data_IF_044702380437
#
_entry.id   IF_044702380437
#
_cell.length_a   1.000
_cell.length_b   1.000
_cell.length_c   1.000
_cell.angle_alpha   90.00
_cell.angle_beta   90.00
_cell.angle_gamma   90.00
#
_symmetry.space_group_name_H-M   'P 1'
#
loop_
_entity.id
_entity.type
_entity.pdbx_description
1 polymer ?
#
# COMPACT_ATOMS: atom_id res chain seq x y z
N UNK A 1 46.63 39.32 49.21
CA UNK A 1 45.66 38.39 48.43
C UNK A 1 45.74 38.43 46.79
N UNK A 2 46.00 37.92 46.16
CA UNK A 2 46.27 38.07 44.64
C UNK A 2 45.43 37.46 43.97
N UNK A 3 44.84 38.52 43.09
CA UNK A 3 43.92 38.20 42.27
C UNK A 3 44.45 36.86 41.06
N UNK A 4 43.11 36.12 40.82
CA UNK A 4 42.89 34.72 40.05
C UNK A 4 44.13 34.97 38.25
N UNK A 5 45.06 34.27 38.59
CA UNK A 5 45.17 34.28 36.92
C UNK A 5 44.18 33.45 35.87
N UNK A 6 44.25 34.13 34.85
CA UNK A 6 43.05 33.87 33.64
C UNK A 6 44.20 33.10 33.12
N UNK A 7 43.97 31.82 32.63
CA UNK A 7 44.79 31.12 31.56
C UNK A 7 44.74 31.65 30.04
N UNK A 8 45.66 31.54 29.39
CA UNK A 8 46.13 32.16 28.57
C UNK A 8 45.35 31.37 27.46
N UNK A 9 44.83 31.89 26.52
CA UNK A 9 44.32 31.43 25.55
C UNK A 9 45.29 30.60 24.25
N UNK A 10 45.28 29.61 24.16
CA UNK A 10 45.74 28.91 23.32
C UNK A 10 45.95 29.61 21.56
N UNK A 11 47.44 29.57 21.35
CA UNK A 11 47.49 29.98 20.00
C UNK A 11 46.59 29.43 18.41
N UNK A 12 46.38 30.05 18.10
CA UNK A 12 45.38 29.30 16.94
C UNK A 12 46.54 28.26 15.62
N UNK A 13 46.09 26.96 15.50
CA UNK A 13 46.88 26.31 15.08
C UNK A 13 47.05 26.73 13.31
N UNK A 14 48.40 26.48 13.12
CA UNK A 14 48.92 27.08 11.58
C UNK A 14 48.09 26.31 10.92
N UNK A 15 47.43 26.79 9.18
CA UNK A 15 46.62 25.82 8.14
C UNK A 15 47.90 25.39 7.17
N UNK A 16 47.93 23.85 7.91
CA UNK A 16 48.81 22.95 7.05
C UNK A 16 49.42 21.75 7.65
N UNK A 17 48.90 21.56 9.06
CA UNK A 17 49.51 20.90 9.84
C UNK A 17 49.24 19.16 9.48
N UNK A 18 50.06 18.73 8.58
CA UNK A 18 49.74 16.95 8.52
C UNK A 18 50.32 15.96 9.26
N UNK A 19 49.62 15.72 10.10
CA UNK A 19 49.94 14.59 11.49
C UNK A 19 50.83 13.57 10.43
N UNK A 20 52.10 13.13 11.52
CA UNK A 20 53.09 12.61 11.06
C UNK A 20 52.16 11.11 11.20
N UNK A 21 52.84 10.62 10.03
CA UNK A 21 52.54 8.46 10.03
C UNK A 21 52.45 8.06 11.09
N UNK A 22 51.44 6.90 11.79
CA UNK A 22 51.46 6.22 12.59
C UNK A 22 52.96 5.75 13.13
N UNK A 23 53.49 5.80 14.25
CA UNK A 23 54.82 5.01 13.91
C UNK A 23 54.23 3.79 14.59
N UNK A 24 54.55 2.28 13.99
CA UNK A 24 54.40 0.93 14.53
C UNK A 24 54.57 0.55 15.79
N UNK A 25 54.92 1.61 16.52
CA UNK A 25 56.14 0.97 17.69
C UNK A 25 55.11 1.43 18.85
N UNK A 26 54.13 2.36 18.83
CA UNK A 26 53.32 2.99 19.64
C UNK A 26 51.99 2.06 20.57
N UNK A 27 52.12 2.08 21.27
CA UNK A 27 51.43 1.13 22.34
C UNK A 27 49.56 1.19 21.84
N UNK A 28 49.23 0.52 21.73
CA UNK A 28 47.65 0.54 21.27
C UNK A 28 46.91 1.77 22.46
N UNK A 29 46.87 2.94 21.57
CA UNK A 29 45.65 3.28 22.32
C UNK A 29 46.44 4.61 22.40
N UNK A 30 47.80 5.34 22.13
CA UNK A 30 48.32 6.18 22.35
C UNK A 30 47.64 7.17 21.15
N UNK A 31 47.08 8.13 22.38
CA UNK A 31 46.96 9.82 21.53
C UNK A 31 47.63 10.65 21.82
N UNK A 32 48.73 11.09 20.94
CA UNK A 32 49.15 12.78 21.38
C UNK A 32 48.15 13.93 21.87
N UNK A 33 48.84 14.47 22.76
CA UNK A 33 48.05 15.55 23.48
C UNK A 33 47.64 16.36 22.05
N UNK A 34 46.56 16.78 22.22
CA UNK A 34 45.74 17.69 21.38
C UNK A 34 45.17 17.32 20.14
N UNK A 35 45.34 14.97 20.00
CA UNK A 35 44.62 14.92 19.02
C UNK A 35 42.62 14.66 19.50
N UNK A 36 42.29 15.56 18.59
CA UNK A 36 40.61 15.22 18.52
C UNK A 36 40.35 14.34 17.46
N UNK A 37 40.07 13.17 17.50
CA UNK A 37 39.50 12.65 16.38
C UNK A 37 38.74 13.30 15.65
N UNK A 38 38.77 13.68 14.31
CA UNK A 38 37.53 14.44 13.14
C UNK A 38 35.93 13.63 13.78
N UNK A 39 35.13 13.77 13.78
CA UNK A 39 33.62 13.70 13.73
C UNK A 39 33.50 12.77 12.71
N UNK A 40 32.91 11.57 12.58
CA UNK A 40 33.01 10.44 11.47
C UNK A 40 31.84 11.36 10.47
N UNK A 41 31.77 11.48 9.48
CA UNK A 41 31.16 12.36 8.43
C UNK A 41 30.44 11.38 8.16
N UNK A 42 28.89 12.44 8.54
CA UNK A 42 27.59 11.35 8.45
C UNK A 42 27.82 10.70 7.03
N UNK A 43 27.37 9.32 7.22
CA UNK A 43 27.51 8.70 5.35
C UNK A 43 27.03 9.24 4.40
N UNK A 44 27.27 9.53 3.00
CA UNK A 44 26.46 10.23 2.09
C UNK A 44 24.94 9.99 1.73
N UNK A 45 24.07 10.61 1.63
CA UNK A 45 22.42 10.10 1.44
C UNK A 45 22.33 8.77 0.82
N UNK A 46 23.25 8.38 -0.40
CA UNK A 46 22.97 6.81 -1.42
C UNK A 46 23.51 5.56 -0.71
N UNK A 47 24.22 5.74 0.29
CA UNK A 47 24.97 5.20 1.11
C UNK A 47 23.52 4.86 2.06
N UNK A 48 22.84 5.49 2.84
CA UNK A 48 21.59 5.64 3.69
C UNK A 48 20.23 5.32 2.96
N UNK A 49 20.51 5.52 1.29
CA UNK A 49 19.03 5.46 0.73
C UNK A 49 18.97 3.74 0.00
N UNK A 50 20.56 3.25 0.07
CA UNK A 50 21.03 1.59 -0.18
C UNK A 50 20.89 1.04 1.24
N UNK A 51 21.06 1.32 2.46
CA UNK A 51 20.51 0.55 3.19
C UNK A 51 19.11 0.44 3.75
N UNK A 52 18.19 1.18 3.40
CA UNK A 52 16.94 1.10 3.41
C UNK A 52 16.21 0.50 2.42
N UNK A 53 16.77 0.58 1.08
CA UNK A 53 16.77 -0.62 -0.41
C UNK A 53 16.58 -1.92 0.08
N UNK A 54 17.67 -2.21 1.00
CA UNK A 54 18.48 -3.45 0.97
C UNK A 54 17.56 -3.94 2.64
N UNK A 55 17.34 -3.36 3.37
CA UNK A 55 16.61 -3.64 4.65
C UNK A 55 15.03 -3.87 4.19
N UNK A 56 14.62 -2.93 3.48
CA UNK A 56 13.24 -2.73 2.89
C UNK A 56 13.45 -4.43 2.31
N UNK A 57 14.62 -4.70 0.93
CA UNK A 57 13.89 -5.96 0.33
C UNK A 57 14.31 -7.09 1.13
N UNK A 58 15.16 -7.22 2.53
CA UNK A 58 15.41 -8.44 3.32
C UNK A 58 14.32 -8.56 4.12
N UNK A 59 13.03 -7.37 4.36
CA UNK A 59 12.19 -7.58 5.47
C UNK A 59 11.22 -8.27 4.12
N UNK A 60 10.91 -8.00 2.77
CA UNK A 60 10.06 -8.19 1.99
C UNK A 60 10.16 -9.72 1.36
N UNK A 61 11.43 -10.22 1.89
CA UNK A 61 12.48 -11.66 1.02
C UNK A 61 11.86 -12.75 2.55
N UNK A 62 12.07 -11.80 3.87
CA UNK A 62 11.66 -12.55 4.82
C UNK A 62 9.93 -13.01 4.98
N UNK A 63 9.34 -11.75 5.03
CA UNK A 63 8.19 -11.66 4.91
C UNK A 63 7.30 -12.84 3.75
N UNK A 64 7.74 -13.26 2.58
CA UNK A 64 7.51 -13.33 1.77
C UNK A 64 8.00 -15.21 1.78
N UNK A 65 8.82 -15.22 2.23
CA UNK A 65 9.23 -16.75 2.27
C UNK A 65 8.26 -17.08 3.57
N UNK A 66 8.21 -16.55 4.52
CA UNK A 66 7.14 -16.83 5.88
C UNK A 66 5.52 -16.72 5.45
N UNK A 67 5.52 -16.17 4.61
CA UNK A 67 3.82 -16.20 4.46
C UNK A 67 4.01 -17.53 3.32
N UNK A 68 4.88 -17.66 2.34
CA UNK A 68 5.10 -18.84 1.61
C UNK A 68 4.75 -19.85 2.30
N UNK A 69 5.09 -20.15 3.26
CA UNK A 69 5.13 -20.96 4.20
C UNK A 69 3.67 -21.38 5.32
N UNK A 70 3.24 -19.98 5.48
CA UNK A 70 2.12 -19.90 5.94
C UNK A 70 1.00 -20.33 4.80
N UNK A 71 1.32 -20.01 3.51
CA UNK A 71 0.02 -20.65 2.46
C UNK A 71 0.35 -21.62 1.58
N UNK A 72 1.40 -22.94 2.18
CA UNK A 72 1.39 -23.85 1.94
C UNK A 72 0.84 -25.02 3.05
N UNK A 73 0.21 -24.68 4.17
CA UNK A 73 0.00 -24.93 5.28
C UNK A 73 -1.62 -24.99 5.35
N UNK A 74 -2.02 -24.02 4.09
CA UNK A 74 -3.27 -23.81 4.53
C UNK A 74 -4.18 -24.41 2.92
N UNK A 75 -4.26 -25.28 2.46
CA UNK A 75 -5.17 -25.96 1.61
C UNK A 75 -6.07 -27.09 2.18
N UNK A 76 -6.14 -27.13 3.58
CA UNK A 76 -6.59 -28.52 3.89
C UNK A 76 -7.98 -27.73 4.27
N UNK A 77 -7.89 -26.63 4.74
CA UNK A 77 -8.94 -26.53 5.78
C UNK A 77 -10.02 -24.59 5.17
N UNK A 78 -10.58 -24.88 3.81
CA UNK A 78 -10.79 -23.65 3.22
C UNK A 78 -11.87 -22.80 3.84
N UNK A 79 -12.74 -23.48 4.52
CA UNK A 79 -13.73 -22.66 5.72
C UNK A 79 -13.49 -21.88 6.74
N UNK A 80 -12.08 -22.77 7.27
CA UNK A 80 -11.29 -22.42 8.64
C UNK A 80 -10.99 -21.06 8.29
N UNK A 81 -9.85 -21.35 6.84
CA UNK A 81 -8.93 -20.42 6.66
C UNK A 81 -9.68 -18.83 6.33
N UNK A 82 -10.67 -18.63 6.36
CA UNK A 82 -10.95 -16.80 5.64
C UNK A 82 -11.32 -16.08 7.49
N UNK A 83 -12.49 -17.53 8.18
CA UNK A 83 -12.55 -16.75 9.28
C UNK A 83 -11.27 -16.95 10.44
N UNK A 84 -10.30 -17.57 10.30
CA UNK A 84 -9.28 -17.45 11.30
C UNK A 84 -8.77 -16.05 10.71
N UNK A 85 -8.23 -16.31 9.27
CA UNK A 85 -7.56 -14.71 8.87
C UNK A 85 -8.16 -13.72 9.32
N UNK A 86 -9.86 -13.71 9.25
CA UNK A 86 -10.39 -12.40 9.37
C UNK A 86 -10.25 -12.11 11.19
N UNK A 87 -10.42 -13.39 11.95
CA UNK A 87 -9.79 -13.30 13.46
C UNK A 87 -8.62 -12.37 13.69
N UNK A 88 -7.57 -13.08 12.66
CA UNK A 88 -6.26 -12.94 12.94
C UNK A 88 -5.83 -10.99 12.72
N UNK A 89 -7.10 -10.40 11.59
CA UNK A 89 -6.86 -9.26 10.99
C UNK A 89 -7.92 -8.11 11.59
N UNK A 90 -8.83 -8.93 12.23
CA UNK A 90 -9.54 -8.18 13.41
C UNK A 90 -8.92 -8.10 14.85
N UNK A 91 -7.97 -8.63 15.45
CA UNK A 91 -7.35 -8.75 16.19
C UNK A 91 -5.79 -7.87 15.76
N UNK A 92 -5.28 -7.45 14.68
CA UNK A 92 -4.09 -6.71 14.28
C UNK A 92 -4.28 -5.70 14.04
N UNK A 93 -5.38 -5.19 13.53
CA UNK A 93 -6.51 -3.80 13.95
C UNK A 93 -6.48 -3.35 14.82
N UNK A 94 -7.26 -4.08 15.88
CA UNK A 94 -7.90 -3.34 17.54
C UNK A 94 -7.16 -3.20 18.10
N UNK A 95 -5.67 -3.70 18.29
CA UNK A 95 -4.72 -3.12 18.77
C UNK A 95 -3.76 -1.81 18.15
N UNK A 96 -4.54 -1.01 17.34
CA UNK A 96 -4.53 0.34 16.58
C UNK A 96 -5.58 1.14 17.02
N UNK A 97 -7.00 0.82 16.43
CA UNK A 97 -7.86 1.33 16.38
C UNK A 97 -9.31 0.77 17.03
N UNK A 98 -8.84 0.20 18.23
CA UNK A 98 -10.07 -0.88 18.68
C UNK A 98 -10.63 -1.75 18.18
N UNK A 99 -11.55 -2.26 18.54
CA UNK A 99 -12.46 -3.82 18.64
C UNK A 99 -13.38 -3.35 17.66
N UNK A 100 -14.28 -2.20 17.78
CA UNK A 100 -15.50 -2.03 17.24
C UNK A 100 -15.50 -1.20 15.87
N UNK A 101 -14.21 -0.78 15.57
CA UNK A 101 -13.56 -0.14 14.23
C UNK A 101 -12.97 -1.30 13.46
N UNK A 102 -11.92 -2.49 14.00
CA UNK A 102 -11.18 -2.77 13.38
C UNK A 102 -12.61 -3.93 13.15
N UNK A 103 -13.38 -4.34 13.90
CA UNK A 103 -14.43 -5.73 13.61
C UNK A 103 -15.48 -4.86 12.13
N UNK A 104 -15.79 -3.69 12.30
CA UNK A 104 -16.47 -2.82 10.70
C UNK A 104 -15.72 -2.87 9.79
N UNK A 105 -14.47 -2.55 10.02
CA UNK A 105 -13.54 -2.38 9.07
C UNK A 105 -13.13 -3.83 8.41
N UNK A 106 -12.57 -4.78 8.86
CA UNK A 106 -13.16 -6.48 8.14
C UNK A 106 -14.25 -6.77 7.38
N UNK A 107 -15.42 -6.51 8.44
CA UNK A 107 -16.30 -6.27 7.28
C UNK A 107 -16.68 -5.55 6.17
N UNK A 108 -16.48 -4.47 6.13
CA UNK A 108 -16.09 -3.64 4.85
C UNK A 108 -15.38 -4.44 3.41
N UNK A 109 -14.17 -5.08 3.95
CA UNK A 109 -13.22 -5.68 3.23
C UNK A 109 -14.11 -6.95 2.83
N UNK A 110 -14.71 -7.28 3.68
CA UNK A 110 -15.45 -8.90 3.47
C UNK A 110 -16.16 -8.91 2.59
N UNK A 111 -16.95 -7.62 2.78
CA UNK A 111 -18.41 -7.36 1.17
C UNK A 111 -17.35 -6.82 -0.13
N UNK A 112 -16.38 -6.14 0.30
CA UNK A 112 -15.83 -6.17 -0.87
C UNK A 112 -15.52 -7.28 -1.61
N UNK A 113 -14.73 -8.27 -0.50
CA UNK A 113 -14.09 -9.69 -1.49
C UNK A 113 -15.24 -10.14 -2.20
N UNK A 114 -16.45 -10.14 -1.39
CA UNK A 114 -17.65 -10.72 -1.74
C UNK A 114 -18.16 -10.43 -3.09
N UNK A 115 -18.37 -9.05 -3.50
CA UNK A 115 -18.34 -8.90 -5.33
C UNK A 115 -17.42 -9.46 -6.28
N UNK A 116 -16.14 -9.30 -5.74
CA UNK A 116 -15.01 -10.15 -6.89
C UNK A 116 -15.61 -12.09 -6.82
N UNK A 117 -15.74 -12.22 -5.86
CA UNK A 117 -16.66 -14.04 -5.39
C UNK A 117 -17.92 -14.00 -6.59
N UNK A 118 -18.23 -13.06 -6.19
CA UNK A 118 -19.95 -13.46 -6.56
C UNK A 118 -19.82 -13.15 -8.52
N UNK A 119 -18.90 -12.02 -8.65
CA UNK A 119 -18.16 -11.93 -10.48
C UNK A 119 -17.72 -12.93 -11.01
N UNK A 120 -16.67 -13.05 -10.27
CA UNK A 120 -15.54 -14.46 -10.88
C UNK A 120 -16.56 -15.60 -10.94
N UNK A 121 -17.68 -16.01 -9.87
CA UNK A 121 -18.71 -17.54 -10.21
C UNK A 121 -19.32 -16.83 -11.67
N UNK A 122 -20.19 -15.47 -11.92
CA UNK A 122 -20.86 -15.22 -13.00
C UNK A 122 -20.17 -15.16 -14.19
N UNK A 123 -18.54 -15.06 -14.15
CA UNK A 123 -17.53 -15.55 -15.32
C UNK A 123 -17.41 -16.96 -15.77
N UNK A 124 -18.02 -18.10 -14.55
CA UNK A 124 -17.52 -19.10 -14.66
C UNK A 124 -15.98 -20.16 -14.33
N UNK A 125 -15.37 -18.34 -13.31
CA UNK A 125 -14.16 -19.15 -12.54
C UNK A 125 -14.27 -19.26 -11.33
N UNK A 126 -13.49 -20.29 -10.80
CA UNK A 126 -13.59 -20.67 -9.77
C UNK A 126 -12.57 -19.77 -8.62
N UNK A 127 -13.28 -19.12 -8.08
CA UNK A 127 -12.57 -18.12 -6.77
C UNK A 127 -12.16 -18.70 -5.70
N UNK A 128 -10.99 -18.68 -5.00
CA UNK A 128 -11.00 -19.68 -3.71
C UNK A 128 -11.88 -18.60 -2.43
N UNK A 129 -12.09 -19.08 -1.26
CA UNK A 129 -12.82 -18.15 -0.39
C UNK A 129 -11.49 -16.90 -0.24
N UNK A 130 -12.24 -15.33 0.31
CA UNK A 130 -11.26 -14.49 0.54
C UNK A 130 -10.73 -14.70 1.93
N UNK A 131 -8.97 -14.49 1.81
CA UNK A 131 -7.84 -15.01 2.56
C UNK A 131 -7.26 -13.12 3.15
N UNK A 132 -7.93 -12.98 4.47
CA UNK A 132 -7.38 -11.22 5.22
C UNK A 132 -5.78 -11.21 5.71
N UNK A 133 -4.84 -10.70 5.17
CA UNK A 133 -3.62 -10.19 5.61
C UNK A 133 -3.84 -8.78 6.09
N UNK A 134 -3.25 -9.04 7.53
CA UNK A 134 -3.17 -7.29 8.34
C UNK A 134 -2.44 -6.62 7.55
N UNK A 135 -2.70 -5.81 7.23
CA UNK A 135 -2.09 -4.04 6.82
C UNK A 135 -2.28 -4.04 5.06
N UNK A 136 -2.36 -5.49 4.69
CA UNK A 136 -2.32 -5.46 2.95
C UNK A 136 -3.89 -5.85 2.48
N UNK A 137 -4.67 -5.87 3.37
CA UNK A 137 -5.79 -6.00 2.90
C UNK A 137 -6.65 -7.88 3.00
N UNK A 138 -7.25 -8.01 2.38
CA UNK A 138 -7.98 -9.13 1.36
C UNK A 138 -7.59 -9.35 0.28
N UNK A 139 -7.82 -10.94 0.27
CA UNK A 139 -7.41 -11.61 -1.26
C UNK A 139 -8.15 -12.44 -1.32
N UNK A 140 -8.99 -12.73 -2.99
CA UNK A 140 -9.42 -13.71 -3.68
C UNK A 140 -8.49 -14.42 -4.57
N UNK A 141 -8.14 -15.33 -4.55
CA UNK A 141 -7.56 -16.14 -5.44
C UNK A 141 -7.82 -16.57 -6.31
N UNK A 142 -7.98 -16.20 -8.03
CA UNK A 142 -8.36 -17.07 -8.99
C UNK A 142 -7.49 -18.56 -9.98
N UNK A 143 -8.30 -19.56 -9.99
CA UNK A 143 -7.64 -20.29 -10.45
C UNK A 143 -7.65 -20.32 -12.14
N UNK A 144 -7.99 -19.39 -12.37
CA UNK A 144 -7.82 -18.82 -13.92
C UNK A 144 -8.01 -17.27 -14.18
N UNK A 145 -7.36 -16.90 -15.34
CA UNK A 145 -7.79 -15.93 -15.86
C UNK A 145 -8.82 -15.34 -16.49
N UNK A 146 -9.51 -14.31 -16.53
CA UNK A 146 -10.91 -13.78 -17.11
C UNK A 146 -10.38 -14.22 -18.41
N UNK A 147 -11.41 -14.51 -19.26
CA UNK A 147 -11.32 -14.84 -20.77
C UNK A 147 -10.72 -13.90 -21.41
N UNK A 148 -11.17 -12.51 -21.25
CA UNK A 148 -11.07 -11.54 -22.09
C UNK A 148 -10.97 -10.32 -20.91
N UNK A 149 -10.89 -9.13 -21.60
CA UNK A 149 -10.44 -7.54 -20.74
C UNK A 149 -11.74 -7.12 -20.06
N UNK A 150 -13.08 -7.46 -20.80
CA UNK A 150 -14.56 -7.26 -20.84
C UNK A 150 -14.79 -8.02 -19.04
N UNK A 151 -14.48 -9.06 -19.17
CA UNK A 151 -14.54 -9.91 -18.26
C UNK A 151 -13.64 -9.26 -16.93
N UNK A 152 -12.46 -9.15 -17.53
CA UNK A 152 -11.47 -8.82 -16.95
C UNK A 152 -12.10 -7.72 -15.68
N UNK A 153 -12.68 -6.81 -16.15
CA UNK A 153 -13.12 -5.38 -15.80
C UNK A 153 -14.48 -5.55 -15.05
N UNK A 154 -15.21 -6.51 -15.72
CA UNK A 154 -16.15 -6.59 -14.77
C UNK A 154 -16.02 -6.91 -13.06
N UNK A 155 -15.12 -8.23 -13.33
CA UNK A 155 -14.70 -8.37 -12.00
C UNK A 155 -13.96 -7.71 -11.14
N UNK A 156 -12.97 -6.78 -11.95
CA UNK A 156 -12.53 -5.61 -11.20
C UNK A 156 -13.27 -4.81 -10.12
N UNK A 157 -14.48 -4.64 -11.19
CA UNK A 157 -15.67 -3.33 -10.52
C UNK A 157 -16.31 -4.10 -9.79
N UNK A 158 -16.02 -5.06 -9.70
CA UNK A 158 -17.35 -5.95 -8.76
C UNK A 158 -17.18 -5.88 -7.39
N UNK A 159 -16.03 -5.97 -6.83
CA UNK A 159 -15.47 -5.31 -5.21
C UNK A 159 -16.08 -3.92 -5.28
N UNK A 160 -15.28 -3.06 -5.55
CA UNK A 160 -15.90 -1.27 -5.38
C UNK A 160 -17.30 -1.25 -5.43
N UNK A 161 -18.25 -1.88 -6.41
CA UNK A 161 -19.23 -1.78 -6.29
C UNK A 161 -20.41 -2.04 -5.18
N UNK A 162 -19.77 -3.15 -4.91
CA UNK A 162 -20.75 -4.30 -3.45
C UNK A 162 -19.97 -3.07 -2.43
N UNK A 163 -18.83 -3.06 -1.93
CA UNK A 163 -18.42 -2.36 -1.48
C UNK A 163 -18.53 -0.91 -0.91
N UNK A 164 -18.98 -0.38 -1.95
CA UNK A 164 -19.91 1.03 -2.07
C UNK A 164 -21.01 0.79 -1.21
N UNK A 165 -21.89 -0.33 -1.64
CA UNK A 165 -23.18 -0.59 -1.53
C UNK A 165 -22.79 -1.08 0.14
N UNK A 166 -21.89 -1.55 0.28
CA UNK A 166 -21.52 -2.15 1.59
C UNK A 166 -21.01 -0.85 2.65
N UNK A 167 -20.90 0.02 2.09
CA UNK A 167 -20.50 1.62 2.85
C UNK A 167 -21.90 2.43 3.59
N UNK A 168 -22.76 2.50 2.52
CA UNK A 168 -23.81 2.49 2.85
C UNK A 168 -24.81 2.16 4.46
N UNK A 169 -24.16 0.93 4.67
CA UNK A 169 -24.81 0.46 5.74
C UNK A 169 -23.75 1.28 6.88
N UNK A 170 -23.22 1.52 7.11
CA UNK A 170 -22.75 2.19 8.74
C UNK A 170 -23.12 3.86 8.30
N UNK A 171 -23.11 4.25 7.12
CA UNK A 171 -23.53 5.39 6.83
C UNK A 171 -25.24 5.69 7.21
N UNK A 172 -26.02 4.70 6.83
CA UNK A 172 -27.43 4.56 6.88
C UNK A 172 -27.42 4.64 9.10
N UNK A 173 -26.68 3.68 9.74
CA UNK A 173 -26.84 3.56 11.16
C UNK A 173 -26.27 4.98 11.87
N UNK A 174 -25.17 5.94 10.62
CA UNK A 174 -24.78 7.02 11.56
C UNK A 174 -25.82 7.63 11.20
N UNK A 175 -26.52 7.81 10.30
CA UNK A 175 -27.89 8.69 9.97
C UNK A 175 -28.73 8.55 11.03
N UNK A 176 -29.33 7.45 11.75
CA UNK A 176 -30.03 7.05 12.72
C UNK A 176 -29.45 7.08 14.07
N UNK A 177 -28.12 6.95 14.61
CA UNK A 177 -27.69 6.89 15.79
C UNK A 177 -27.04 8.27 16.34
N UNK A 178 -26.32 8.65 14.97
CA UNK A 178 -25.33 10.41 15.42
C UNK A 178 -24.31 9.43 15.86
N UNK A 179 -24.11 7.84 16.00
CA UNK A 179 -22.91 7.58 16.53
C UNK A 179 -21.17 7.52 15.49
N UNK A 180 -20.51 8.08 16.15
CA UNK A 180 -19.42 8.78 15.30
C UNK A 180 -18.44 7.86 14.58
N UNK A 181 -18.70 6.51 15.70
CA UNK A 181 -18.25 5.22 15.01
C UNK A 181 -18.40 4.67 13.31
N UNK A 182 -19.57 4.87 13.27
CA UNK A 182 -20.12 4.34 11.79
C UNK A 182 -20.56 5.49 11.11
N UNK A 183 -20.02 6.73 11.22
CA UNK A 183 -19.38 7.79 10.19
C UNK A 183 -18.04 7.12 10.06
N UNK A 184 -17.10 6.76 11.05
CA UNK A 184 -15.41 6.92 10.14
C UNK A 184 -15.47 5.55 9.06
N UNK A 185 -16.38 4.86 10.02
CA UNK A 185 -16.54 3.72 9.12
C UNK A 185 -17.56 2.71 7.85
N UNK A 186 -18.16 4.60 7.66
CA UNK A 186 -18.72 4.81 6.28
C UNK A 186 -17.56 5.44 5.18
N UNK A 187 -16.60 6.37 6.15
CA UNK A 187 -15.80 6.93 5.72
C UNK A 187 -14.50 6.69 5.05
N UNK A 188 -14.11 5.38 5.54
CA UNK A 188 -13.22 3.92 5.49
C UNK A 188 -13.61 3.25 4.36
N UNK A 189 -14.83 3.02 4.52
CA UNK A 189 -15.71 2.21 3.47
C UNK A 189 -15.26 3.02 2.45
N UNK A 190 -15.64 4.27 1.75
CA UNK A 190 -15.64 4.84 0.41
C UNK A 190 -14.71 5.02 0.16
N UNK A 191 -13.68 5.06 1.11
CA UNK A 191 -11.82 5.26 1.04
C UNK A 191 -11.77 4.27 0.08
N UNK A 192 -11.72 3.20 0.98
CA UNK A 192 -10.83 2.10 0.63
C UNK A 192 -11.65 0.96 -0.97
N UNK A 193 -12.76 1.59 -1.15
CA UNK A 193 -13.41 1.74 -2.55
C UNK A 193 -12.70 2.66 -3.27
N UNK A 194 -12.61 4.04 -3.55
CA UNK A 194 -11.85 4.79 -4.36
C UNK A 194 -10.76 4.09 -4.76
N UNK A 195 -9.81 4.22 -3.76
CA UNK A 195 -8.39 3.49 -3.27
C UNK A 195 -8.17 2.58 -3.87
N UNK A 196 -9.34 1.58 -4.50
CA UNK A 196 -9.27 0.46 -5.32
C UNK A 196 -9.88 0.56 -6.59
N UNK A 197 -10.37 1.80 -7.11
CA UNK A 197 -10.12 1.99 -7.82
C UNK A 197 -9.49 3.08 -9.16
N UNK A 198 -7.76 3.17 -8.17
CA UNK A 198 -6.92 3.66 -8.90
C UNK A 198 -6.49 2.61 -10.16
N UNK A 199 -6.42 3.55 -11.18
CA UNK A 199 -6.10 2.65 -12.37
C UNK A 199 -4.29 1.91 -12.03
N UNK A 200 -3.93 1.52 -11.60
CA UNK A 200 -2.91 0.90 -11.49
C UNK A 200 -3.23 -0.66 -10.95
N UNK A 201 -2.35 -1.80 -11.45
CA UNK A 201 -2.11 -2.95 -10.80
C UNK A 201 -1.50 -2.97 -9.63
N UNK A 202 -2.07 -3.69 -8.52
CA UNK A 202 -2.61 -4.74 -8.63
C UNK A 202 -3.99 -4.49 -8.43
N UNK A 203 -4.26 -2.92 -8.12
CA UNK A 203 -5.66 -2.83 -7.49
C UNK A 203 -6.68 -2.67 -8.58
N UNK A 204 -7.98 -2.54 -7.95
CA UNK A 204 -8.75 -3.49 -9.33
C UNK A 204 -9.38 -2.52 -10.35
N UNK A 205 -9.48 -0.86 -9.96
CA UNK A 205 -8.97 0.16 -10.88
C UNK A 205 -8.21 -0.69 -12.09
N UNK A 206 -7.28 -1.14 -11.51
CA UNK A 206 -6.01 -1.50 -13.05
C UNK A 206 -6.66 -2.46 -14.09
N UNK A 207 -7.36 -3.41 -13.19
CA UNK A 207 -8.44 -4.44 -14.22
C UNK A 207 -9.54 -4.16 -14.47
N UNK A 208 -10.06 -2.79 -14.79
CA UNK A 208 -11.09 -2.07 -14.99
C UNK A 208 -10.60 -1.62 -16.40
N UNK A 209 -8.77 -0.93 -16.11
CA UNK A 209 -8.64 -0.64 -17.51
C UNK A 209 -8.12 -1.53 -18.59
N UNK A 210 -8.00 -2.51 -17.76
CA UNK A 210 -7.79 -3.45 -19.09
C UNK A 210 -8.84 -3.69 -20.50
N UNK A 211 -9.93 -3.08 -20.29
CA UNK A 211 -10.91 -2.91 -21.09
C UNK A 211 -11.12 -1.91 -21.58
N UNK A 212 -10.51 -0.46 -21.00
CA UNK A 212 -10.22 0.25 -21.76
C UNK A 212 -9.31 1.15 -22.73
N UNK A 213 -7.68 0.99 -21.93
CA UNK A 213 -7.24 0.94 -23.02
C UNK A 213 -5.57 0.51 -21.88
N UNK A 214 -4.62 -0.22 -22.74
CA UNK A 214 -3.31 -0.27 -22.04
C UNK A 214 -2.39 0.46 -21.64
N UNK A 215 -2.63 1.96 -22.44
CA UNK A 215 -2.24 3.42 -21.75
C UNK A 215 -2.52 3.85 -20.44
N UNK A 216 -3.62 3.38 -19.95
CA UNK A 216 -4.12 3.84 -18.71
C UNK A 216 -3.90 3.36 -17.52
N UNK A 217 -2.99 1.94 -17.78
CA UNK A 217 -1.93 1.92 -16.54
C UNK A 217 -0.65 2.94 -15.99
N UNK A 218 -0.28 3.21 -17.32
CA UNK A 218 0.48 4.33 -17.31
C UNK A 218 0.59 5.69 -16.38
N UNK A 219 -1.18 6.09 -16.62
CA UNK A 219 -1.44 7.03 -16.17
C UNK A 219 -1.63 6.55 -14.83
N UNK A 220 -2.08 5.70 -14.83
CA UNK A 220 -2.25 5.16 -13.11
C UNK A 220 -1.40 4.74 -12.16
N UNK A 221 -0.06 4.30 -13.12
CA UNK A 221 1.51 4.70 -12.29
C UNK A 221 2.01 5.85 -11.80
N UNK A 222 1.91 6.93 -12.96
CA UNK A 222 2.23 8.28 -13.19
C UNK A 222 1.34 8.70 -11.85
N UNK A 223 0.16 8.63 -11.37
CA UNK A 223 -0.61 9.25 -10.36
C UNK A 223 -0.03 8.46 -9.24
N UNK A 224 0.24 7.34 -9.11
CA UNK A 224 0.69 6.39 -7.62
C UNK A 224 2.41 6.80 -7.30
N UNK A 225 3.08 7.03 -8.45
CA UNK A 225 4.65 7.98 -8.50
C UNK A 225 4.40 9.30 -7.90
N UNK A 226 3.43 9.95 -7.77
CA UNK A 226 3.19 11.05 -7.59
C UNK A 226 2.36 11.86 -6.08
N UNK A 227 1.62 10.25 -5.90
CA UNK A 227 0.75 10.05 -4.34
C UNK A 227 2.17 9.71 -3.74
N UNK A 228 3.36 8.73 -3.88
CA UNK A 228 4.23 8.05 -3.01
C UNK A 228 5.06 9.56 -2.67
N UNK A 229 5.73 10.15 -3.19
CA UNK A 229 6.15 11.36 -3.79
C UNK A 229 5.45 12.89 -2.51
N UNK A 230 4.05 12.34 -2.57
CA UNK A 230 3.33 13.71 -1.44
C UNK A 230 3.16 13.13 -0.19
N UNK A 231 2.85 11.52 -0.32
CA UNK A 231 2.66 11.30 1.37
C UNK A 231 3.27 9.89 1.22
N UNK A 232 4.56 9.77 1.17
CA UNK A 232 5.37 8.72 1.46
C UNK A 232 4.78 7.70 2.65
N UNK A 233 4.48 6.06 1.98
CA UNK A 233 3.56 5.57 2.72
C UNK A 233 4.48 3.99 2.51
N UNK A 234 4.63 2.97 3.30
CA UNK A 234 5.56 1.59 2.91
C UNK A 234 4.38 1.13 2.33
N UNK A 235 3.26 1.11 2.42
CA UNK A 235 2.21 0.15 1.51
C UNK A 235 2.25 1.04 0.00
N UNK A 236 1.82 2.56 0.25
CA UNK A 236 2.04 3.19 -1.46
C UNK A 236 3.65 2.48 -1.80
N UNK A 237 4.84 2.31 -1.65
CA UNK A 237 5.72 1.81 -2.13
C UNK A 237 5.69 0.22 -2.71
N UNK A 238 5.13 0.00 -1.95
CA UNK A 238 5.17 -1.72 -2.20
C UNK A 238 3.95 -1.97 -3.40
N UNK A 239 2.89 -0.92 -3.46
CA UNK A 239 1.98 -1.17 -4.40
C UNK A 239 2.89 -0.28 -5.79
N UNK A 240 3.38 0.49 -5.78
CA UNK A 240 4.17 0.87 -6.64
C UNK A 240 5.77 -0.07 -7.18
N UNK A 241 6.01 -0.83 -6.43
CA UNK A 241 7.23 -2.18 -6.70
C UNK A 241 6.26 -2.79 -7.46
N UNK A 242 4.79 -3.50 -7.29
CA UNK A 242 4.35 -4.53 -7.65
C UNK A 242 3.04 -4.33 -9.19
N UNK A 243 3.03 -2.67 -8.77
CA UNK A 243 2.39 -2.62 -10.20
C UNK A 243 3.13 -1.81 -11.28
N UNK A 244 3.87 -1.23 -11.04
CA UNK A 244 5.41 -0.94 -11.62
C UNK A 244 6.16 -2.60 -12.39
N UNK A 245 6.14 -3.46 -11.71
CA UNK A 245 6.86 -4.72 -12.19
C UNK A 245 5.18 -5.29 -13.39
N UNK A 246 4.18 -5.38 -13.03
CA UNK A 246 2.99 -5.72 -13.55
C UNK A 246 2.71 -5.04 -15.20
N UNK A 247 2.49 -3.49 -14.64
CA UNK A 247 2.47 -2.86 -15.68
C UNK A 247 3.48 -3.19 -16.97
N UNK A 248 4.71 -3.10 -16.35
CA UNK A 248 5.96 -3.45 -17.17
C UNK A 248 5.61 -4.80 -17.93
N UNK A 249 5.25 -5.97 -16.89
CA UNK A 249 5.22 -7.12 -18.14
C UNK A 249 4.19 -6.70 -18.63
N UNK A 250 2.69 -6.38 -18.65
CA UNK A 250 1.77 -6.20 -19.49
C UNK A 250 1.88 -5.25 -20.78
N UNK A 251 3.05 -4.28 -20.32
CA UNK A 251 3.24 -3.31 -21.30
C UNK A 251 4.14 -3.99 -22.54
N UNK A 252 4.69 -4.64 -21.89
CA UNK A 252 5.89 -5.49 -22.93
C UNK A 252 5.16 -6.79 -23.73
N UNK A 253 4.46 -7.52 -23.35
CA UNK A 253 3.50 -8.14 -23.91
C UNK A 253 2.54 -7.80 -24.39
N UNK A 254 1.92 -6.27 -24.76
CA UNK A 254 1.16 -5.80 -25.12
C UNK A 254 0.75 -5.97 -27.32
N UNK A 255 2.43 -6.26 -27.84
CA UNK A 255 2.31 -6.48 -29.05
C UNK A 255 2.05 -7.44 -29.56
N UNK A 256 1.89 -8.81 -28.47
CA UNK A 256 1.68 -10.47 -29.06
C UNK A 256 0.27 -10.59 -29.27
N UNK A 257 0.03 -11.04 -30.29
CA UNK A 257 -0.77 -11.84 -31.04
C UNK A 257 -2.54 -12.03 -29.74
N UNK A 258 -1.91 -12.93 -28.81
CA UNK A 258 -2.70 -13.24 -27.66
C UNK A 258 -3.40 -12.01 -26.73
N UNK A 259 -2.55 -10.99 -26.56
CA UNK A 259 -2.87 -9.90 -25.94
C UNK A 259 -3.76 -8.96 -26.44
N UNK A 260 -3.16 -8.52 -27.78
CA UNK A 260 -3.74 -8.12 -28.93
C UNK A 260 -5.63 -8.30 -28.41
N UNK A 261 -5.85 -9.55 -29.07
CA UNK A 261 -6.78 -10.53 -28.98
C UNK A 261 -8.12 -10.36 -27.43
N UNK A 262 -6.80 -10.64 -26.02
CA UNK A 262 -7.59 -10.59 -24.70
C UNK A 262 -8.02 -9.27 -24.41
N UNK A 263 -7.28 -8.08 -25.63
CA UNK A 263 -7.61 -6.55 -25.53
C UNK A 263 -8.77 -5.84 -26.37
N UNK A 264 -9.31 -7.22 -27.37
CA UNK A 264 -10.73 -6.85 -28.31
C UNK A 264 -11.87 -6.48 -27.84
N UNK A 265 -12.28 -5.28 -26.93
CA UNK A 265 -13.18 -5.07 -26.65
C UNK A 265 -14.18 -4.26 -27.81
N UNK A 266 -15.44 -4.34 -27.15
CA UNK A 266 -16.52 -3.50 -28.19
C UNK A 266 -16.50 -2.15 -28.10
N UNK A 267 -16.49 -1.15 -28.49
CA UNK A 267 -16.87 0.38 -28.28
C UNK A 267 -17.76 0.38 -27.06
N UNK A 268 -19.24 -0.34 -27.32
CA UNK A 268 -19.93 -0.13 -26.35
C UNK A 268 -19.82 -0.63 -25.12
N UNK A 269 -19.00 -2.09 -25.10
CA UNK A 269 -18.58 -1.86 -23.17
C UNK A 269 -17.77 -1.14 -23.26
N UNK A 270 -16.52 -0.75 -23.94
CA UNK A 270 -15.91 0.51 -23.32
C UNK A 270 -16.52 1.45 -22.21
N UNK A 271 -17.49 2.11 -23.13
CA UNK A 271 -18.20 3.01 -22.94
C UNK A 271 -18.98 2.89 -21.38
N UNK A 272 -19.73 1.38 -21.63
CA UNK A 272 -20.57 0.99 -20.23
C UNK A 272 -18.87 1.03 -19.17
N UNK A 273 -17.87 0.35 -19.48
CA UNK A 273 -17.03 0.37 -18.20
C UNK A 273 -16.76 1.77 -17.63
N UNK A 274 -16.41 2.51 -18.74
CA UNK A 274 -15.72 3.98 -18.37
C UNK A 274 -17.14 5.14 -17.74
N UNK A 275 -18.34 4.86 -18.07
CA UNK A 275 -19.22 5.04 -17.57
C UNK A 275 -19.78 4.94 -15.99
N UNK A 276 -19.46 3.23 -15.86
CA UNK A 276 -19.54 2.56 -14.02
C UNK A 276 -18.28 3.35 -13.66
N UNK A 277 -17.03 2.87 -14.27
CA UNK A 277 -15.96 3.50 -13.32
C UNK A 277 -15.57 5.06 -12.95
N UNK A 278 -15.87 5.68 -13.96
CA UNK A 278 -16.43 7.45 -13.91
C UNK A 278 -17.33 7.42 -12.73
N UNK A 279 -18.40 7.27 -12.56
CA UNK A 279 -19.73 7.25 -11.69
C UNK A 279 -19.52 6.38 -10.68
N UNK A 280 -18.79 5.65 -10.31
CA UNK A 280 -18.51 5.01 -9.48
C UNK A 280 -17.22 6.04 -8.34
N UNK A 281 -16.57 6.07 -9.24
CA UNK A 281 -15.55 7.28 -8.54
C UNK A 281 -16.23 8.67 -8.03
N UNK A 282 -17.16 8.86 -8.74
CA UNK A 282 -17.48 10.60 -8.26
C UNK A 282 -18.63 10.09 -7.12
N UNK A 283 -19.08 9.01 -6.96
CA UNK A 283 -20.14 8.35 -5.97
C UNK A 283 -19.26 8.38 -4.74
N UNK A 284 -18.29 8.03 -4.52
CA UNK A 284 -17.43 7.73 -3.76
C UNK A 284 -16.38 8.77 -3.34
N UNK A 285 -16.71 9.36 -3.85
CA UNK A 285 -15.62 10.79 -3.72
C UNK A 285 -16.41 11.74 -2.92
N UNK A 286 -17.74 11.95 -3.36
CA UNK A 286 -18.85 12.39 -2.87
C UNK A 286 -18.89 12.14 -1.33
N UNK A 287 -19.01 10.62 -1.18
CA UNK A 287 -19.24 9.73 -0.12
C UNK A 287 -18.16 10.19 1.08
N UNK A 288 -17.18 10.14 0.44
CA UNK A 288 -16.03 10.32 1.23
C UNK A 288 -16.45 12.05 1.96
N UNK A 289 -16.85 13.27 1.07
CA UNK A 289 -16.66 14.33 1.24
C UNK A 289 -17.77 14.34 2.39
N UNK A 290 -19.25 13.57 2.05
CA UNK A 290 -19.97 13.72 3.17
C UNK A 290 -19.58 12.74 4.27
N UNK A 291 -18.76 12.13 4.82
CA UNK A 291 -18.35 11.37 6.29
C UNK A 291 -17.30 12.16 6.40
N UNK A 292 -16.72 12.95 6.23
CA UNK A 292 -15.58 14.02 6.42
C UNK A 292 -15.90 14.23 7.52
N UNK A 293 -14.61 14.32 8.41
CA UNK A 293 -15.20 14.44 10.03
C UNK A 293 -13.46 15.79 10.02
N UNK A 294 -14.47 17.03 10.61
CA UNK A 294 -13.17 17.87 10.92
C UNK A 294 -12.90 17.74 12.43
N UNK A 295 -11.52 17.76 12.45
CA UNK A 295 -11.59 17.62 14.38
C UNK A 295 -10.65 18.87 13.63
N UNK A 296 -11.31 19.77 14.69
CA UNK A 296 -11.49 21.08 15.57
C UNK A 296 -9.93 20.56 16.53
N UNK A 297 -8.74 20.86 16.23
CA UNK A 297 -7.35 20.70 16.96
C UNK A 297 -7.67 22.06 18.53
N UNK A 298 -8.35 22.45 18.55
CA UNK A 298 -8.37 23.49 19.34
C UNK A 298 -9.44 22.84 20.69
N UNK A 299 -9.65 21.94 20.62
CA UNK A 299 -10.41 21.57 21.95
C UNK A 299 -9.60 20.89 22.44
N UNK A 300 -8.19 20.28 22.35
CA UNK A 300 -7.50 19.68 23.19
C UNK A 300 -6.71 20.56 24.18
#
# INVERSE_FOLDING_TARGET
MDPPRVPAADPPSPAGYRAPAADPQSPAGYHPPGYAPEPAGKPPLWKRAGGIIVAAGLLLLNFGAKLKGLLLLLPKLKVFTTSASMLVSIGAYSLIWGWSFALGFVLLLLVHEMGHVVQLRREGIKASAPMFIPFLGAVVAMKELPKDAAAEARVGLAGPVIGSLGALIPLAIYGLTGNELFQVLAYVGFFLNLFNLLPVLPLDGGRAMAALSPTMWLVGFAMLIAATIIAPNPILILILLVGGFETYRRWKARKDPEAQEYHRVSRATRFKVAGVYIGLAVLLAVGMDATFLERDFDDV
#
